data_IF_932804930285
#
_entry.id   IF_932804930285
#
_cell.length_a   1.000
_cell.length_b   1.000
_cell.length_c   1.000
_cell.angle_alpha   90.00
_cell.angle_beta   90.00
_cell.angle_gamma   90.00
#
_symmetry.space_group_name_H-M   'P 1'
#
loop_
_entity.id
_entity.type
_entity.pdbx_description
1 polymer ?
#
# COMPACT_ATOMS: atom_id res chain seq x y z
N UNK A 1 -12.69 14.27 -25.21
CA UNK A 1 -12.89 14.13 -23.65
C UNK A 1 -10.66 13.63 -23.58
N UNK A 2 -10.59 13.65 -22.64
CA UNK A 2 -9.37 13.88 -21.97
C UNK A 2 -8.86 12.71 -21.56
N UNK A 3 -7.70 12.22 -22.26
CA UNK A 3 -7.22 10.45 -21.56
C UNK A 3 -6.17 10.71 -20.98
N UNK A 4 -6.30 9.70 -19.36
CA UNK A 4 -5.10 9.30 -19.02
C UNK A 4 -4.46 7.80 -19.34
N UNK A 5 -3.13 7.71 -19.06
CA UNK A 5 -2.87 6.14 -19.21
C UNK A 5 -2.21 5.84 -18.08
N UNK A 6 -2.85 4.85 -17.26
CA UNK A 6 -2.20 4.16 -15.89
C UNK A 6 -1.28 3.19 -16.42
N UNK A 7 0.64 2.68 -16.03
CA UNK A 7 0.91 2.20 -15.69
C UNK A 7 1.60 1.63 -14.53
N UNK A 8 1.39 0.21 -14.28
CA UNK A 8 2.27 -0.24 -12.79
C UNK A 8 3.65 -0.27 -13.24
N UNK A 9 4.80 0.86 -12.51
CA UNK A 9 5.63 0.51 -12.48
C UNK A 9 6.44 -0.09 -11.75
N UNK A 10 5.87 -0.50 -10.49
CA UNK A 10 6.70 -1.28 -9.38
C UNK A 10 5.41 -1.12 -8.18
N UNK A 11 5.80 -1.86 -7.33
CA UNK A 11 4.59 -2.17 -6.18
C UNK A 11 4.63 -1.17 -5.72
N UNK A 12 5.63 -0.01 -6.00
CA UNK A 12 5.07 1.53 -4.55
C UNK A 12 4.40 2.27 -5.76
N UNK A 13 4.90 1.96 -6.78
CA UNK A 13 4.60 3.68 -8.22
C UNK A 13 3.81 3.33 -9.16
N UNK A 14 3.17 3.89 -9.35
CA UNK A 14 2.25 4.27 -10.77
C UNK A 14 2.90 4.58 -11.46
N UNK A 15 2.84 5.43 -13.01
CA UNK A 15 3.15 6.26 -13.82
C UNK A 15 1.88 6.49 -14.54
N UNK A 16 1.48 7.84 -14.50
CA UNK A 16 0.35 8.74 -15.17
C UNK A 16 0.97 9.20 -16.23
N UNK A 17 0.61 9.34 -17.68
CA UNK A 17 0.84 9.79 -18.86
C UNK A 17 -0.57 10.28 -19.11
N UNK A 18 -0.36 11.87 -19.21
CA UNK A 18 -1.03 12.55 -19.36
C UNK A 18 -0.69 14.17 -19.55
N UNK A 19 -1.43 14.88 -20.22
CA UNK A 19 -1.24 15.92 -20.60
C UNK A 19 -0.83 17.29 -19.38
N UNK A 20 0.07 18.04 -20.09
CA UNK A 20 0.76 19.16 -18.98
C UNK A 20 -0.53 19.77 -18.30
N UNK A 21 -1.50 19.89 -18.69
CA UNK A 21 -2.77 21.00 -17.97
C UNK A 21 -2.92 19.71 -16.79
N UNK A 22 -3.57 18.56 -17.03
CA UNK A 22 -3.80 17.17 -16.18
C UNK A 22 -2.57 17.17 -15.41
N UNK A 23 -1.53 16.91 -15.80
CA UNK A 23 -0.56 17.00 -14.92
C UNK A 23 -0.40 17.78 -13.41
N UNK A 24 -0.53 19.31 -13.87
CA UNK A 24 -0.47 20.15 -13.06
C UNK A 24 -1.94 20.43 -12.06
N UNK A 25 -2.46 19.79 -12.22
CA UNK A 25 -4.16 19.42 -11.76
C UNK A 25 -3.88 18.38 -10.78
N UNK A 26 -3.03 17.36 -11.10
CA UNK A 26 -3.19 16.31 -10.58
C UNK A 26 -1.67 16.80 -9.59
N UNK A 27 -0.66 17.41 -9.49
CA UNK A 27 0.18 17.91 -8.80
C UNK A 27 -0.63 19.20 -7.76
N UNK A 28 -1.84 19.25 -8.03
CA UNK A 28 -1.84 20.23 -7.25
C UNK A 28 -2.90 19.12 -6.27
N UNK A 29 -3.97 18.44 -6.63
CA UNK A 29 -4.34 17.76 -5.83
C UNK A 29 -3.56 16.70 -5.30
N UNK A 30 -2.92 16.51 -5.26
CA UNK A 30 -2.19 14.84 -4.87
C UNK A 30 -0.82 16.11 -3.60
N UNK A 31 -1.11 17.62 -3.57
CA UNK A 31 -0.69 17.92 -2.62
C UNK A 31 -1.23 18.62 -1.39
N UNK A 32 -0.54 18.63 -0.12
CA UNK A 32 -0.82 19.38 1.27
C UNK A 32 -0.12 20.02 1.43
N UNK A 33 -0.26 21.08 2.58
CA UNK A 33 0.38 21.85 2.84
C UNK A 33 0.35 20.86 4.92
N UNK A 34 2.13 21.22 4.96
CA UNK A 34 2.41 20.54 6.36
C UNK A 34 1.99 21.40 7.50
N UNK A 35 1.23 21.10 8.51
CA UNK A 35 0.73 21.71 9.87
C UNK A 35 1.92 22.45 10.71
N UNK A 36 1.83 23.53 10.18
CA UNK A 36 3.22 24.51 11.18
C UNK A 36 4.48 24.65 10.13
N UNK A 37 4.07 25.10 9.10
CA UNK A 37 5.35 25.09 8.09
C UNK A 37 5.98 26.11 7.90
N UNK A 38 5.05 27.24 8.46
CA UNK A 38 5.61 28.81 8.51
C UNK A 38 7.17 29.05 9.82
N UNK A 39 6.64 28.18 10.39
CA UNK A 39 7.96 28.15 11.68
C UNK A 39 9.39 27.40 11.54
N UNK A 40 9.48 26.71 9.87
CA UNK A 40 10.49 25.88 9.89
C UNK A 40 11.40 27.01 8.65
N UNK A 41 12.47 26.43 9.27
CA UNK A 41 13.84 27.29 8.82
C UNK A 41 13.78 27.09 7.55
N UNK A 42 13.15 25.63 7.18
CA UNK A 42 13.82 25.44 5.46
C UNK A 42 12.44 26.40 4.52
N UNK A 43 11.30 26.74 5.20
CA UNK A 43 10.15 27.70 4.61
C UNK A 43 10.82 29.21 4.80
N UNK A 44 11.52 29.58 5.89
CA UNK A 44 11.86 30.69 6.23
C UNK A 44 12.88 31.15 5.41
N UNK A 45 14.20 30.19 4.88
CA UNK A 45 15.11 30.45 4.09
C UNK A 45 14.55 30.37 2.54
N UNK A 46 13.32 30.29 2.05
CA UNK A 46 12.52 29.68 1.17
C UNK A 46 13.16 28.66 0.03
N UNK A 47 13.70 28.03 0.93
CA UNK A 47 14.07 26.27 0.43
C UNK A 47 12.67 25.29 -0.19
N UNK A 48 12.34 25.65 0.77
CA UNK A 48 10.73 25.04 0.39
C UNK A 48 9.56 25.27 0.66
N UNK A 49 8.69 25.31 0.39
CA UNK A 49 7.26 26.30 -0.01
C UNK A 49 6.37 25.29 0.88
N UNK A 50 6.80 24.61 1.99
CA UNK A 50 5.88 24.20 3.02
C UNK A 50 4.87 23.12 2.40
N UNK A 51 5.04 22.79 1.42
CA UNK A 51 3.80 20.92 0.84
C UNK A 51 4.79 20.12 0.37
N UNK A 52 4.24 18.97 1.02
CA UNK A 52 4.32 17.69 0.76
C UNK A 52 3.20 17.41 -0.97
N UNK A 53 4.51 16.82 -2.11
CA UNK A 53 3.53 16.45 -3.36
C UNK A 53 3.18 14.32 -3.27
N UNK A 54 2.43 14.35 -3.73
CA UNK A 54 2.86 12.71 -3.54
C UNK A 54 2.54 12.34 -4.83
N UNK A 55 1.89 13.63 -6.24
CA UNK A 55 2.71 13.27 -7.27
C UNK A 55 3.37 13.81 -7.92
N UNK A 56 4.28 13.12 -8.41
CA UNK A 56 5.68 14.22 -9.03
C UNK A 56 5.36 14.44 -10.90
N UNK A 57 5.26 15.74 -10.35
CA UNK A 57 4.92 16.35 -12.08
C UNK A 57 5.84 15.72 -13.00
N UNK A 58 7.20 15.85 -12.74
CA UNK A 58 8.33 15.37 -13.91
C UNK A 58 8.31 14.52 -14.27
N UNK A 59 8.30 13.39 -13.51
CA UNK A 59 8.29 12.10 -13.59
C UNK A 59 6.88 11.15 -13.95
N UNK A 60 5.36 11.97 -13.92
CA UNK A 60 4.19 11.36 -13.51
C UNK A 60 3.95 9.69 -12.69
N UNK A 61 4.79 9.97 -11.73
CA UNK A 61 4.87 9.32 -10.61
C UNK A 61 4.10 9.61 -9.58
N UNK A 62 2.92 8.36 -9.08
CA UNK A 62 1.84 8.42 -8.06
C UNK A 62 2.18 7.28 -7.12
N UNK A 63 1.79 7.23 -6.01
CA UNK A 63 1.86 5.91 -5.03
C UNK A 63 0.80 5.18 -5.65
N UNK A 64 0.88 3.71 -5.67
CA UNK A 64 -0.22 2.86 -5.81
C UNK A 64 -1.14 2.72 -4.86
N UNK A 65 -1.06 3.22 -3.63
CA UNK A 65 -1.97 3.06 -2.80
C UNK A 65 -2.70 4.59 -2.88
N UNK A 66 -2.59 5.22 -3.92
CA UNK A 66 -3.39 6.64 -4.28
C UNK A 66 -4.47 6.58 -5.59
N UNK A 67 -4.28 5.07 -5.99
CA UNK A 67 -4.88 4.82 -7.05
C UNK A 67 -6.59 4.60 -6.99
N UNK A 68 -6.76 4.97 -5.73
CA UNK A 68 -8.82 4.52 -5.31
C UNK A 68 -8.89 6.16 -5.70
N UNK A 69 -7.97 7.14 -4.93
CA UNK A 69 -8.25 8.65 -5.36
C UNK A 69 -7.93 9.66 -6.16
N UNK A 70 -7.30 8.82 -7.06
CA UNK A 70 -7.05 9.02 -8.92
C UNK A 70 -8.15 8.90 -9.17
N UNK A 71 -8.95 7.44 -10.01
CA UNK A 71 -10.09 7.18 -9.46
C UNK A 71 -11.47 7.97 -9.48
N UNK A 72 -11.21 8.86 -8.12
CA UNK A 72 -12.37 9.39 -7.83
C UNK A 72 -12.41 10.84 -8.13
N UNK A 73 -11.24 11.27 -8.76
CA UNK A 73 -10.50 12.60 -9.51
C UNK A 73 -10.97 12.38 -10.54
N UNK A 74 -10.93 11.84 -11.60
CA UNK A 74 -11.34 11.27 -12.59
C UNK A 74 -12.58 11.29 -13.28
N UNK A 75 -13.07 10.75 -12.36
CA UNK A 75 -14.84 10.59 -12.39
C UNK A 75 -15.47 11.82 -12.11
N UNK A 76 -14.85 12.62 -11.43
CA UNK A 76 -15.20 14.53 -11.04
C UNK A 76 -14.93 15.05 -12.37
N UNK A 77 -13.88 14.88 -13.08
CA UNK A 77 -13.41 15.89 -13.65
C UNK A 77 -13.85 15.13 -15.32
N UNK A 78 -14.34 14.29 -15.53
CA UNK A 78 -14.74 13.49 -16.56
C UNK A 78 -13.62 13.25 -17.59
N UNK A 79 -12.42 12.60 -16.56
CA UNK A 79 -11.36 12.51 -17.55
C UNK A 79 -11.17 10.62 -17.55
N UNK A 80 -10.97 10.15 -19.13
CA UNK A 80 -10.91 8.89 -19.34
C UNK A 80 -9.96 8.07 -18.57
N UNK A 81 -10.05 7.05 -17.81
CA UNK A 81 -8.25 6.49 -17.40
C UNK A 81 -8.27 4.95 -18.29
N UNK A 82 -7.17 5.19 -19.05
CA UNK A 82 -6.46 3.50 -19.20
C UNK A 82 -6.04 2.87 -18.67
N UNK A 83 -6.32 2.22 -18.55
CA UNK A 83 -5.64 0.96 -17.47
C UNK A 83 -4.71 -0.03 -18.16
N UNK A 84 -3.87 -0.20 -17.90
CA UNK A 84 -2.43 -1.26 -17.99
C UNK A 84 -3.54 -2.87 -17.71
N UNK A 85 -2.91 -3.62 -18.64
CA UNK A 85 -3.27 -4.85 -17.98
C UNK A 85 -2.57 -5.52 -16.89
N UNK A 86 -1.32 -5.10 -16.45
CA UNK A 86 -0.62 -5.03 -15.28
C UNK A 86 -1.58 -4.58 -14.22
N UNK A 87 -2.10 -3.67 -14.18
CA UNK A 87 -2.88 -2.84 -12.90
C UNK A 87 -4.41 -3.64 -13.16
N UNK A 88 -5.00 -4.55 -13.99
CA UNK A 88 -5.94 -4.70 -14.00
C UNK A 88 -5.91 -6.00 -13.66
N UNK A 89 -4.66 -6.92 -13.52
CA UNK A 89 -4.43 -8.52 -13.07
C UNK A 89 -4.60 -7.97 -11.83
N UNK A 90 -3.51 -6.95 -10.79
CA UNK A 90 -3.24 -6.43 -9.79
C UNK A 90 -4.93 -6.37 -8.94
N UNK A 91 -5.68 -5.92 -9.37
CA UNK A 91 -7.23 -5.71 -8.89
C UNK A 91 -8.21 -7.18 -8.59
N UNK A 92 -7.49 -7.60 -8.98
CA UNK A 92 -8.32 -9.40 -9.52
C UNK A 92 -7.63 -10.59 -8.31
N UNK A 93 -6.74 -10.03 -7.68
CA UNK A 93 -6.28 -11.32 -6.35
C UNK A 93 -6.83 -11.75 -4.88
N UNK A 94 -7.50 -11.93 -4.90
CA UNK A 94 -7.51 -12.59 -3.59
C UNK A 94 -8.73 -14.03 -3.70
N UNK A 95 -8.16 -14.90 -2.52
CA UNK A 95 -8.91 -16.23 -2.37
C UNK A 95 -9.98 -16.18 -2.06
N UNK A 96 -10.50 -16.66 -2.57
CA UNK A 96 -12.24 -16.82 -2.43
C UNK A 96 -12.33 -17.75 -1.03
N UNK A 97 -11.69 -18.73 -0.45
CA UNK A 97 -11.87 -19.42 0.29
C UNK A 97 -10.54 -19.25 1.65
N UNK A 98 -11.39 -17.87 2.30
CA UNK A 98 -10.14 -17.39 4.07
C UNK A 98 -9.89 -18.20 4.59
N UNK A 99 -10.95 -19.44 4.95
CA UNK A 99 -11.37 -20.06 6.67
C UNK A 99 -10.61 -21.04 6.27
N UNK A 100 -10.89 -22.16 4.55
CA UNK A 100 -9.91 -23.28 4.03
C UNK A 100 -8.46 -22.80 4.31
N UNK A 101 -7.86 -20.91 4.10
CA UNK A 101 -6.50 -20.67 3.80
C UNK A 101 -5.86 -20.90 5.53
N UNK A 102 -6.49 -20.42 6.50
CA UNK A 102 -6.44 -20.11 7.67
C UNK A 102 -6.62 -21.72 8.54
N UNK A 103 -7.59 -22.57 8.02
CA UNK A 103 -6.89 -24.06 8.63
C UNK A 103 -5.72 -24.95 8.25
N UNK A 104 -5.26 -24.11 6.72
CA UNK A 104 -3.91 -25.17 6.44
C UNK A 104 -2.96 -24.46 6.71
N UNK A 105 -2.86 -23.50 8.06
CA UNK A 105 -1.74 -23.25 8.13
C UNK A 105 -1.65 -23.61 9.97
N UNK A 106 -2.26 -24.75 9.75
CA UNK A 106 -1.81 -25.22 11.26
C UNK A 106 -1.60 -25.08 12.61
N UNK A 107 -2.85 -24.03 12.77
CA UNK A 107 -2.18 -22.86 14.11
C UNK A 107 -2.45 -23.45 15.53
N UNK A 108 -1.23 -23.69 16.17
CA UNK A 108 -1.50 -23.81 17.72
C UNK A 108 -2.70 -22.79 18.65
N UNK A 109 -3.49 -21.97 17.86
CA UNK A 109 -3.54 -20.94 18.84
C UNK A 109 -5.00 -20.61 18.14
N UNK A 110 -6.54 -21.17 18.15
CA UNK A 110 -7.76 -20.32 17.55
C UNK A 110 -8.00 -18.76 16.91
N UNK A 111 -7.42 -18.39 16.09
CA UNK A 111 -7.58 -16.80 15.82
C UNK A 111 -9.40 -16.52 16.27
N UNK A 112 -9.21 -15.36 16.54
CA UNK A 112 -10.59 -14.68 17.29
C UNK A 112 -11.02 -14.20 15.91
N UNK A 113 -12.54 -13.86 16.00
CA UNK A 113 -13.31 -13.04 14.97
C UNK A 113 -12.48 -11.95 13.89
N UNK A 114 -12.14 -11.13 15.14
CA UNK A 114 -11.53 -9.57 15.03
C UNK A 114 -10.24 -9.54 14.13
N UNK A 115 -9.71 -10.82 14.30
CA UNK A 115 -7.94 -11.19 13.95
C UNK A 115 -8.35 -12.06 12.77
N UNK A 116 -9.80 -12.32 12.30
CA UNK A 116 -9.66 -13.36 10.99
C UNK A 116 -9.99 -11.79 9.94
N UNK A 117 -10.98 -11.19 10.58
CA UNK A 117 -11.26 -9.86 9.84
C UNK A 117 -10.08 -8.94 9.67
N UNK A 118 -9.21 -8.80 10.15
CA UNK A 118 -8.22 -8.18 9.91
C UNK A 118 -7.22 -8.40 8.88
N UNK A 119 -6.86 -10.13 9.15
CA UNK A 119 -6.39 -10.47 8.54
C UNK A 119 -6.90 -10.48 7.05
N UNK A 120 -8.21 -10.94 6.96
CA UNK A 120 -9.17 -10.44 4.86
C UNK A 120 -8.98 -9.49 4.93
N UNK A 121 -9.27 -7.86 5.62
CA UNK A 121 -8.79 -7.01 5.02
C UNK A 121 -7.66 -6.43 4.79
N UNK A 122 -6.48 -6.97 5.00
CA UNK A 122 -4.93 -6.91 5.05
C UNK A 122 -4.81 -7.42 3.59
N UNK A 123 -5.38 -8.93 2.84
CA UNK A 123 -5.39 -9.32 1.81
C UNK A 123 -6.10 -9.02 0.39
N UNK A 124 -7.65 -7.95 1.51
CA UNK A 124 -8.40 -7.65 0.23
C UNK A 124 -7.58 -6.35 -0.26
N UNK A 125 -6.84 -5.39 0.33
CA UNK A 125 -6.55 -4.51 0.27
C UNK A 125 -5.21 -4.29 0.06
N UNK A 126 -4.18 -5.32 0.45
CA UNK A 126 -2.98 -5.45 0.37
C UNK A 126 -2.03 -4.35 1.00
N UNK A 127 -3.05 -3.21 1.26
CA UNK A 127 -2.65 -1.67 1.83
C UNK A 127 -3.51 -1.35 2.88
N UNK A 128 -3.20 -1.12 4.20
CA UNK A 128 -4.22 -0.56 5.13
C UNK A 128 -3.72 0.20 6.39
N UNK A 129 -4.32 0.32 7.23
CA UNK A 129 -3.61 0.29 8.93
C UNK A 129 -4.73 -0.30 9.44
N UNK A 130 -4.35 -1.15 10.47
CA UNK A 130 -5.05 -1.98 11.31
C UNK A 130 -5.11 -1.65 12.46
N UNK A 131 -5.41 -0.72 13.69
CA UNK A 131 -5.56 -0.16 14.47
C UNK A 131 -6.32 -1.38 15.63
N UNK A 132 -5.01 -1.39 15.98
CA UNK A 132 -5.52 -2.28 17.07
C UNK A 132 -5.03 -1.94 18.85
N UNK A 133 -5.71 -2.37 19.67
CA UNK A 133 -5.16 -2.20 21.38
C UNK A 133 -4.03 -3.44 21.26
N UNK A 134 -3.18 -2.78 22.98
CA UNK A 134 -2.01 -3.46 23.10
C UNK A 134 -3.08 -4.68 23.78
N UNK A 135 -2.50 -5.89 23.71
CA UNK A 135 -2.66 -7.32 23.93
C UNK A 135 -3.79 -7.83 22.99
N UNK A 136 -4.24 -7.35 21.80
CA UNK A 136 -5.28 -8.18 20.92
C UNK A 136 -4.74 -9.18 20.57
N UNK A 137 -3.31 -9.49 20.13
CA UNK A 137 -2.92 -10.88 19.38
C UNK A 137 -2.75 -10.16 18.01
N UNK A 138 -2.14 -9.21 17.79
CA UNK A 138 -1.13 -8.49 16.52
C UNK A 138 -0.33 -9.20 16.13
N UNK A 139 0.21 -10.05 16.77
CA UNK A 139 1.52 -10.98 16.37
C UNK A 139 0.59 -12.41 15.58
N UNK A 140 -0.60 -12.76 15.69
CA UNK A 140 -1.20 -13.46 14.99
C UNK A 140 -1.52 -13.28 13.68
N UNK A 141 -2.30 -11.98 13.75
CA UNK A 141 -2.05 -11.55 12.14
C UNK A 141 -1.38 -11.57 11.41
N UNK A 142 0.23 -10.56 12.10
CA UNK A 142 1.36 -10.90 11.44
C UNK A 142 1.29 -11.86 10.98
N UNK A 143 1.54 -13.40 12.16
CA UNK A 143 2.24 -14.68 11.51
C UNK A 143 1.24 -15.35 10.31
N UNK A 144 0.01 -14.84 10.44
CA UNK A 144 -0.59 -15.35 9.82
C UNK A 144 -0.29 -14.65 8.33
N UNK A 145 -0.38 -13.46 7.67
CA UNK A 145 -0.04 -12.73 6.49
C UNK A 145 1.22 -13.62 6.25
N UNK A 146 2.37 -13.19 7.34
CA UNK A 146 3.61 -14.01 6.54
C UNK A 146 3.56 -15.17 6.17
N UNK A 147 2.87 -16.30 6.95
CA UNK A 147 2.48 -17.46 6.11
C UNK A 147 2.18 -17.60 4.67
N UNK A 148 0.82 -16.59 4.51
CA UNK A 148 0.49 -16.65 3.16
C UNK A 148 1.19 -16.20 1.76
N UNK A 149 1.62 -14.74 2.41
CA UNK A 149 3.28 -14.17 1.56
C UNK A 149 4.23 -15.73 0.96
N UNK A 150 4.85 -16.06 2.33
CA UNK A 150 5.53 -17.06 2.18
C UNK A 150 5.17 -18.18 1.14
N UNK A 151 4.07 -18.91 1.31
CA UNK A 151 3.64 -19.38 0.42
C UNK A 151 3.41 -19.19 -1.31
N UNK A 152 3.52 -17.96 -1.24
CA UNK A 152 3.02 -17.54 -2.50
C UNK A 152 4.24 -17.08 -3.04
N UNK A 153 5.24 -16.46 -2.67
CA UNK A 153 6.55 -16.34 -2.82
C UNK A 153 7.73 -17.36 -2.86
N UNK A 154 7.66 -18.49 -3.90
CA UNK A 154 8.40 -19.49 -3.48
C UNK A 154 9.87 -19.02 -3.02
N UNK A 155 10.02 -19.57 -2.02
CA UNK A 155 11.43 -19.68 -1.10
C UNK A 155 12.75 -18.89 -0.98
N UNK A 156 12.26 -18.33 -2.43
CA UNK A 156 14.18 -17.70 -2.31
C UNK A 156 14.58 -16.90 -1.02
N UNK A 157 13.32 -16.15 -0.40
CA UNK A 157 13.90 -15.10 1.06
C UNK A 157 13.80 -15.79 2.20
N UNK A 158 14.04 -16.83 2.07
CA UNK A 158 13.96 -17.85 3.35
C UNK A 158 14.82 -18.62 3.87
N UNK A 159 16.10 -18.27 2.78
CA UNK A 159 17.72 -18.43 3.19
C UNK A 159 18.15 -17.40 3.67
N UNK A 160 17.67 -16.27 3.60
CA UNK A 160 18.07 -14.97 3.96
C UNK A 160 17.68 -14.70 5.46
N UNK A 161 16.73 -14.97 5.59
CA UNK A 161 15.52 -14.65 7.18
C UNK A 161 16.49 -15.41 7.94
N UNK A 162 16.87 -16.92 7.79
CA UNK A 162 17.75 -17.85 8.73
C UNK A 162 19.11 -17.38 9.10
N UNK A 163 19.82 -16.56 8.12
CA UNK A 163 21.00 -16.15 8.73
C UNK A 163 20.85 -15.15 9.83
N UNK A 164 20.21 -14.24 10.04
CA UNK A 164 19.68 -13.11 11.01
C UNK A 164 18.85 -13.33 12.40
N UNK A 165 19.06 -14.99 12.41
CA UNK A 165 18.47 -15.30 13.76
C UNK A 165 19.72 -15.87 14.58
N UNK A 166 20.10 -14.21 15.16
CA UNK A 166 20.81 -14.59 16.31
C UNK A 166 20.09 -15.44 17.23
N UNK A 167 20.97 -16.43 18.54
CA UNK A 167 20.11 -16.94 19.24
C UNK A 167 19.82 -16.45 20.33
N UNK A 168 19.66 -14.88 20.25
CA UNK A 168 19.05 -14.22 21.28
C UNK A 168 17.89 -13.75 21.36
N UNK A 169 17.17 -14.21 20.66
CA UNK A 169 14.84 -13.80 20.15
C UNK A 169 14.21 -15.14 20.69
N UNK A 170 14.63 -15.84 21.19
CA UNK A 170 14.32 -17.10 21.71
C UNK A 170 14.00 -17.73 23.17
N UNK A 171 13.36 -16.35 23.97
CA UNK A 171 12.90 -16.54 25.03
C UNK A 171 11.21 -16.00 24.96
N UNK A 172 10.30 -16.39 24.43
CA UNK A 172 9.05 -16.07 24.80
C UNK A 172 8.94 -17.41 25.77
N UNK A 173 8.96 -16.78 27.33
CA UNK A 173 8.11 -16.91 28.39
C UNK A 173 6.92 -16.78 28.30
#
# INVERSE_FOLDING_TARGET
>A
MQNIIVDKVNDVYLRIDADASIRRELSDYFSFEVPGYKFTPQFRNRVWDGKIRLYSYATGQLYVGLYPYLKDWCKKKDVHIVESSEILAYNNGIAADIDGLIESYDLSITPRDYQINAFKFALEYERGLVLSPTASGKSLIIYMLCRHYMNMINTVSYKHLRAHETKANVVCR
#
